data_IF_620513245203
#
_entry.id   IF_620513245203
#
_cell.length_a   1.000
_cell.length_b   1.000
_cell.length_c   1.000
_cell.angle_alpha   90.00
_cell.angle_beta   90.00
_cell.angle_gamma   90.00
#
_symmetry.space_group_name_H-M   'P 1'
#
loop_
_entity.id
_entity.type
_entity.pdbx_description
1 polymer ?
#
# COMPACT_ATOMS: atom_id res chain seq x y z
N UNK A 1 10.51 -16.08 17.75
CA UNK A 1 11.85 -15.54 17.70
C UNK A 1 12.13 -14.71 19.37
N UNK A 2 13.32 -14.42 18.92
CA UNK A 2 13.96 -13.81 20.37
C UNK A 2 13.84 -12.42 19.90
N UNK A 3 13.86 -11.92 19.08
CA UNK A 3 13.69 -10.63 18.79
C UNK A 3 15.11 -10.08 18.41
N UNK A 4 16.52 -10.97 18.08
CA UNK A 4 17.79 -10.49 18.51
C UNK A 4 18.04 -10.18 16.95
N UNK A 5 18.85 -9.06 16.36
CA UNK A 5 19.43 -9.13 14.68
C UNK A 5 20.36 -9.80 14.90
N UNK A 6 20.21 -11.08 13.48
CA UNK A 6 21.28 -11.94 13.34
C UNK A 6 21.83 -11.46 11.98
N UNK A 7 21.72 -10.56 11.73
CA UNK A 7 22.64 -9.54 10.41
C UNK A 7 23.72 -10.59 10.21
N UNK A 8 25.07 -10.66 10.74
CA UNK A 8 26.15 -11.70 10.35
C UNK A 8 26.10 -12.96 10.27
N UNK A 9 24.94 -13.69 10.67
CA UNK A 9 24.13 -14.71 10.04
C UNK A 9 23.63 -14.74 8.62
N UNK A 10 23.05 -13.64 8.15
CA UNK A 10 22.12 -13.13 6.55
C UNK A 10 23.15 -12.95 5.87
N UNK A 11 22.87 -13.52 4.75
CA UNK A 11 23.47 -13.16 3.61
C UNK A 11 22.75 -11.42 2.88
N UNK A 12 23.83 -10.68 2.32
CA UNK A 12 23.59 -9.55 1.82
C UNK A 12 22.89 -9.73 0.32
N UNK A 13 21.43 -9.69 -0.19
CA UNK A 13 20.70 -9.60 -1.41
C UNK A 13 20.63 -8.83 -2.19
N UNK A 14 20.78 -7.59 -1.39
CA UNK A 14 20.55 -6.45 -2.28
C UNK A 14 20.55 -5.27 -1.76
N UNK A 15 21.08 -4.30 -1.61
CA UNK A 15 21.85 -3.35 -1.72
C UNK A 15 21.02 -2.01 -2.26
N UNK A 16 20.46 -0.37 -1.42
CA UNK A 16 19.90 0.09 -1.69
C UNK A 16 20.93 1.26 -2.12
N UNK A 17 20.70 2.10 -3.34
CA UNK A 17 21.14 3.26 -3.11
C UNK A 17 20.58 4.14 -2.56
N UNK A 18 19.34 4.31 -2.37
CA UNK A 18 18.33 5.42 -1.89
C UNK A 18 17.09 4.97 -1.83
N UNK A 19 15.95 6.21 -1.25
CA UNK A 19 14.75 6.08 -1.65
C UNK A 19 14.30 7.45 -2.28
N UNK A 20 13.19 7.50 -3.08
CA UNK A 20 12.15 8.66 -3.65
C UNK A 20 11.12 8.40 -2.95
N UNK A 21 10.45 9.68 -2.78
CA UNK A 21 9.35 9.87 -2.30
C UNK A 21 8.02 10.45 -3.21
N UNK A 22 6.90 9.89 -3.25
CA UNK A 22 6.21 10.23 -4.26
C UNK A 22 5.28 11.24 -3.83
N UNK A 23 4.71 12.39 -4.69
CA UNK A 23 3.92 13.74 -4.49
C UNK A 23 3.04 13.00 -3.90
N UNK A 24 2.43 13.66 -2.62
CA UNK A 24 1.65 13.58 -1.99
C UNK A 24 0.28 13.54 -2.17
N UNK A 25 -0.60 12.72 -2.25
CA UNK A 25 -2.29 12.93 -2.63
C UNK A 25 -2.33 12.75 -4.43
N UNK A 26 -1.00 12.92 -4.80
CA UNK A 26 -0.87 12.51 -6.08
C UNK A 26 -1.57 11.21 -6.91
N UNK A 27 -2.50 10.77 -7.24
CA UNK A 27 -2.44 9.46 -7.69
C UNK A 27 -2.02 9.41 -8.94
N UNK A 28 -1.47 10.71 -10.36
CA UNK A 28 -1.12 10.55 -11.27
C UNK A 28 0.13 10.02 -10.83
N UNK A 29 1.34 10.93 -9.75
CA UNK A 29 2.31 10.46 -9.31
C UNK A 29 2.62 9.25 -8.97
N UNK A 30 1.64 8.51 -8.44
CA UNK A 30 1.86 7.20 -7.74
C UNK A 30 1.44 5.98 -8.80
N UNK A 31 0.59 6.51 -9.88
CA UNK A 31 0.52 5.26 -11.37
C UNK A 31 1.89 5.79 -11.95
N UNK A 32 2.43 6.77 -11.79
CA UNK A 32 3.60 7.18 -13.15
C UNK A 32 4.79 6.59 -11.90
N UNK A 33 4.88 6.27 -10.66
CA UNK A 33 6.12 5.38 -9.61
C UNK A 33 5.49 4.00 -10.27
N UNK A 34 4.47 3.75 -10.10
CA UNK A 34 3.98 2.37 -10.11
C UNK A 34 4.71 1.50 -11.57
N UNK A 35 4.19 2.68 -13.04
CA UNK A 35 5.05 2.02 -14.28
C UNK A 35 6.35 1.68 -14.26
N UNK A 36 6.69 3.04 -13.47
CA UNK A 36 8.65 3.33 -13.70
C UNK A 36 9.50 2.38 -13.21
N UNK A 37 8.98 1.98 -12.05
CA UNK A 37 9.49 1.89 -10.82
C UNK A 37 9.25 0.84 -9.86
N UNK A 38 8.00 -0.26 -10.79
CA UNK A 38 7.29 -1.31 -10.05
C UNK A 38 6.42 -1.11 -8.90
N UNK A 39 6.47 -2.09 -7.44
CA UNK A 39 5.64 -1.76 -6.47
C UNK A 39 6.40 -0.87 -5.59
N UNK A 40 4.80 -0.07 -4.87
CA UNK A 40 5.60 1.33 -4.11
C UNK A 40 4.87 0.85 -3.12
N UNK A 41 5.52 0.75 -1.78
CA UNK A 41 5.50 1.15 -0.30
C UNK A 41 4.36 2.44 -0.04
N UNK A 42 3.57 2.45 0.74
CA UNK A 42 2.32 2.76 0.60
C UNK A 42 1.57 2.98 1.86
N UNK A 43 1.35 4.24 2.42
CA UNK A 43 0.61 3.86 4.24
C UNK A 43 -0.56 4.28 3.79
N UNK A 44 -1.75 3.33 4.56
CA UNK A 44 -2.94 3.54 4.39
C UNK A 44 -3.76 3.71 6.21
N UNK A 45 -4.88 4.42 6.60
CA UNK A 45 -5.65 4.37 7.32
C UNK A 45 -6.23 3.02 7.46
N UNK A 46 -5.92 1.79 8.27
CA UNK A 46 -6.52 0.70 8.25
C UNK A 46 -7.47 0.01 9.56
N UNK A 47 -7.41 1.42 10.33
CA UNK A 47 -7.99 1.10 11.69
C UNK A 47 -9.66 0.90 11.93
N UNK A 48 -10.53 0.82 10.74
CA UNK A 48 -11.40 0.42 10.78
C UNK A 48 -11.57 -1.20 10.79
N UNK A 49 -12.80 -1.58 11.55
CA UNK A 49 -13.41 -2.98 11.29
C UNK A 49 -14.01 -3.28 9.72
N UNK A 50 -14.48 -2.47 8.88
CA UNK A 50 -14.79 -2.92 7.08
C UNK A 50 -13.54 -3.42 6.77
N UNK A 51 -12.26 -2.97 7.28
CA UNK A 51 -10.83 -3.00 6.35
C UNK A 51 -10.60 -4.37 7.12
N UNK A 52 -10.25 -4.60 8.55
CA UNK A 52 -9.97 -5.94 9.04
C UNK A 52 -11.18 -7.11 8.67
N UNK A 53 -12.91 -7.46 7.83
CA UNK A 53 -13.14 -8.42 7.29
C UNK A 53 -13.44 -7.94 6.35
N UNK A 54 -12.45 -7.07 5.41
CA UNK A 54 -12.48 -6.95 3.57
C UNK A 54 -12.23 -8.47 3.69
N UNK A 55 -13.09 -8.83 2.44
CA UNK A 55 -13.02 -9.83 1.29
C UNK A 55 -13.00 -9.85 0.11
N UNK A 56 -13.57 -9.12 -0.86
CA UNK A 56 -13.60 -8.78 -2.14
C UNK A 56 -14.26 -7.64 -2.57
N UNK A 57 -14.26 -6.83 -3.76
CA UNK A 57 -14.61 -6.00 -4.61
C UNK A 57 -13.74 -4.52 -4.35
N UNK A 58 -13.87 -3.48 -4.90
CA UNK A 58 -13.44 -2.30 -4.35
C UNK A 58 -13.44 -1.72 -3.24
N UNK A 59 -12.89 -1.63 -1.98
CA UNK A 59 -13.11 -1.70 -0.93
C UNK A 59 -13.04 0.27 -1.02
N UNK A 60 -14.18 1.07 0.03
CA UNK A 60 -14.05 2.14 0.55
C UNK A 60 -15.04 2.47 1.56
N UNK A 61 -14.44 3.29 2.24
CA UNK A 61 -14.25 3.54 4.04
C UNK A 61 -14.60 4.97 4.10
N UNK A 62 -16.05 5.56 3.85
CA UNK A 62 -16.32 7.00 4.67
C UNK A 62 -15.61 7.73 5.08
N UNK A 63 -15.00 6.95 6.51
CA UNK A 63 -14.54 7.06 8.04
C UNK A 63 -13.41 7.43 7.87
N UNK A 64 -12.58 6.65 6.87
CA UNK A 64 -11.38 7.06 6.38
C UNK A 64 -10.25 8.29 6.60
N UNK A 65 -9.17 8.30 7.48
CA UNK A 65 -8.40 9.60 7.18
C UNK A 65 -7.63 9.25 6.26
N UNK A 66 -7.36 10.58 5.67
CA UNK A 66 -6.31 10.94 4.51
C UNK A 66 -5.24 11.56 5.02
N UNK A 67 -4.56 12.50 5.92
CA UNK A 67 -3.83 12.78 6.36
C UNK A 67 -2.73 11.91 6.86
N UNK A 68 -1.26 12.30 6.95
CA UNK A 68 -0.52 11.33 7.62
C UNK A 68 -0.92 10.89 8.97
N UNK A 69 -1.37 11.57 9.82
CA UNK A 69 -1.34 11.46 11.27
C UNK A 69 -2.62 10.25 11.77
N UNK A 70 -3.16 9.92 10.32
CA UNK A 70 -4.19 8.79 10.48
C UNK A 70 -4.25 7.31 9.80
N UNK A 71 -2.44 7.99 9.10
CA UNK A 71 -2.04 6.36 8.23
C UNK A 71 -1.74 5.37 9.87
N UNK A 72 -1.70 4.12 9.73
CA UNK A 72 -1.25 3.38 10.87
C UNK A 72 -0.69 2.37 10.25
N UNK A 73 -1.21 1.49 9.40
CA UNK A 73 -0.56 0.90 8.33
C UNK A 73 0.00 0.79 7.16
N UNK A 74 1.24 -0.23 6.77
CA UNK A 74 1.99 0.30 5.69
C UNK A 74 1.91 -0.96 4.70
N UNK A 75 1.63 -1.12 3.19
CA UNK A 75 1.40 -1.68 2.52
C UNK A 75 2.10 -1.43 0.94
N UNK A 76 2.11 -2.34 0.25
CA UNK A 76 2.36 -2.91 -1.11
C UNK A 76 1.75 -2.12 -2.16
N UNK A 77 1.87 -1.37 -3.29
CA UNK A 77 0.70 -1.18 -4.15
C UNK A 77 1.45 -1.70 -5.41
N UNK A 78 0.96 -2.66 -6.20
CA UNK A 78 1.67 -3.34 -6.73
C UNK A 78 0.82 -3.14 -8.25
N UNK A 79 -0.12 -2.39 -8.21
CA UNK A 79 -1.13 -1.85 -9.37
C UNK A 79 -2.29 -1.12 -9.20
N UNK A 80 -3.18 -1.14 -10.94
CA UNK A 80 -3.91 -0.14 -10.28
C UNK A 80 -5.29 -0.87 -11.68
N UNK A 81 -6.37 -0.52 -11.44
CA UNK A 81 -7.16 -0.28 -12.39
C UNK A 81 -8.82 -0.49 -12.26
N UNK A 82 -9.60 -0.74 -13.26
CA UNK A 82 -11.35 -0.34 -13.32
C UNK A 82 -12.27 -1.58 -12.91
N UNK A 83 -13.06 -1.27 -11.88
CA UNK A 83 -13.95 -2.63 -11.80
C UNK A 83 -15.17 -2.18 -11.91
N UNK A 84 -15.99 -2.31 -12.87
CA UNK A 84 -17.62 -1.99 -12.39
C UNK A 84 -17.54 -0.43 -12.40
N UNK A 85 -16.44 0.22 -13.04
CA UNK A 85 -16.75 1.55 -12.83
C UNK A 85 -16.03 2.41 -11.97
N UNK A 86 -15.40 1.61 -10.93
CA UNK A 86 -14.63 2.36 -10.10
C UNK A 86 -13.01 2.04 -9.80
N UNK A 87 -12.54 2.93 -10.42
CA UNK A 87 -11.73 2.70 -10.21
C UNK A 87 -10.53 2.42 -8.50
N UNK A 88 -9.29 1.78 -8.84
CA UNK A 88 -8.97 0.82 -7.50
C UNK A 88 -7.38 0.67 -7.90
N UNK A 89 -6.58 0.84 -6.43
CA UNK A 89 -5.11 0.63 -6.39
C UNK A 89 -5.16 -0.75 -5.95
N UNK A 90 -4.41 -1.96 -6.57
CA UNK A 90 -4.41 -2.93 -6.14
C UNK A 90 -3.13 -3.13 -5.34
N UNK A 91 -4.03 -3.38 -3.74
CA UNK A 91 -2.92 -3.38 -2.51
C UNK A 91 -2.06 -4.94 -2.17
N UNK A 92 -1.10 -5.22 -1.85
CA UNK A 92 -0.47 -6.34 -1.27
C UNK A 92 -0.99 -6.22 0.22
N UNK A 93 -1.47 -6.92 1.30
CA UNK A 93 -1.20 -7.33 1.99
C UNK A 93 -0.20 -7.90 2.57
N UNK A 94 -0.46 -7.85 4.03
CA UNK A 94 1.00 -8.95 5.13
C UNK A 94 0.02 -9.88 6.49
N UNK A 95 -1.30 -9.92 6.06
CA UNK A 95 -1.89 -10.19 7.02
C UNK A 95 -2.48 -11.88 6.98
N UNK A 96 -1.82 -12.74 6.08
CA UNK A 96 -2.17 -13.90 5.14
C UNK A 96 -2.77 -14.03 4.45
N UNK A 97 -2.73 -15.00 3.65
CA UNK A 97 -3.74 -15.41 2.16
C UNK A 97 -4.98 -15.25 2.06
N UNK A 98 -4.92 -15.68 3.98
CA UNK A 98 -6.55 -15.48 4.40
C UNK A 98 -7.59 -14.49 4.40
N UNK A 99 -6.57 -13.32 4.33
CA UNK A 99 -7.47 -11.99 5.12
C UNK A 99 -7.67 -11.86 3.61
N UNK A 100 -8.97 -11.18 2.90
CA UNK A 100 -9.10 -10.20 1.99
C UNK A 100 -9.28 -11.45 0.42
N UNK A 101 -8.60 -10.84 -0.84
CA UNK A 101 -8.91 -11.56 -1.86
C UNK A 101 -7.11 -12.26 -2.43
N UNK A 102 -7.42 -13.59 -1.77
CA UNK A 102 -5.48 -14.08 -1.48
C UNK A 102 -4.92 -13.25 -1.17
N UNK A 103 -4.96 -12.66 0.30
CA UNK A 103 -3.86 -11.26 0.84
C UNK A 103 -3.77 -9.90 0.13
N UNK A 104 -4.82 -10.04 -0.75
CA UNK A 104 -4.85 -8.60 -1.50
C UNK A 104 -5.89 -7.67 -1.37
N UNK A 105 -6.22 -6.18 -1.64
CA UNK A 105 -7.40 -5.65 -1.05
C UNK A 105 -7.48 -4.62 -2.56
N UNK A 106 -8.41 -4.27 -2.93
CA UNK A 106 -9.02 -3.42 -4.76
C UNK A 106 -9.08 -2.08 -3.57
N UNK A 107 -8.39 -1.21 -3.13
CA UNK A 107 -8.47 -0.13 -2.14
C UNK A 107 -9.33 0.93 -3.71
N UNK A 108 -10.21 2.12 -3.60
CA UNK A 108 -10.78 3.13 -4.05
C UNK A 108 -9.85 4.22 -4.10
N UNK A 109 -9.37 4.31 -5.30
CA UNK A 109 -8.96 5.93 -5.77
C UNK A 109 -9.78 6.99 -5.46
N UNK A 110 -10.46 7.20 -5.60
CA UNK A 110 -11.85 8.10 -5.73
C UNK A 110 -11.28 9.15 -3.81
N UNK A 111 -11.48 9.93 -3.82
CA UNK A 111 -11.01 10.60 -2.87
C UNK A 111 -10.12 10.93 -2.11
N UNK A 112 -8.98 9.95 -2.76
CA UNK A 112 -7.62 9.23 -1.95
C UNK A 112 -8.14 8.78 -0.48
N UNK A 113 -8.75 7.89 -1.04
CA UNK A 113 -9.78 7.06 0.23
C UNK A 113 -8.74 6.12 1.02
N UNK A 114 -8.70 6.57 2.11
CA UNK A 114 -7.80 5.99 3.23
C UNK A 114 -6.29 5.98 2.97
N UNK A 115 -5.79 7.44 2.22
CA UNK A 115 -4.41 8.11 1.66
C UNK A 115 -4.14 6.97 1.26
N UNK A 116 -4.22 6.61 0.51
CA UNK A 116 -3.04 5.26 -0.49
C UNK A 116 -2.35 6.08 -1.03
N UNK A 117 -2.48 7.68 -1.55
CA UNK A 117 -1.27 8.70 -2.50
C UNK A 117 -0.99 9.45 -1.52
N UNK A 118 -0.82 8.96 0.03
CA UNK A 118 -0.74 10.39 1.04
C UNK A 118 0.78 10.10 1.40
N UNK A 119 1.38 9.06 1.67
CA UNK A 119 3.14 8.88 1.85
C UNK A 119 3.08 7.72 0.95
N UNK A 120 3.35 7.93 0.01
CA UNK A 120 4.05 6.67 -0.98
C UNK A 120 5.54 6.83 -1.32
N UNK A 121 5.98 5.92 -1.14
CA UNK A 121 7.93 5.57 -1.41
C UNK A 121 8.17 4.33 -2.28
N UNK A 122 9.50 4.85 -2.63
CA UNK A 122 9.98 3.00 -3.67
C UNK A 122 11.26 3.40 -3.60
N UNK A 123 12.53 1.89 -3.33
CA UNK A 123 13.85 2.35 -3.11
C UNK A 123 14.16 2.38 -4.65
N UNK A 124 15.66 2.88 -4.29
CA UNK A 124 16.45 3.28 -5.63
C UNK A 124 17.49 2.35 -5.30
N UNK A 125 17.79 1.18 -6.39
CA UNK A 125 18.75 0.40 -6.42
C UNK A 125 20.22 0.75 -6.97
#
# INVERSE_FOLDING_TARGET
>A
QNGYCHCNQSELVAQLAGYASVEPGSATALKAALVKHGPVAVNIDASHKSFAFYANGVYEEPRCGNETSSLDHAVLAVGYGVLHGKSYWLIKNSWSTYWGNDGYILMAMKDNNCGVATAATFPIL
#
